data_IF_500419393986
#
_entry.id   IF_500419393986
#
_cell.length_a   1.000
_cell.length_b   1.000
_cell.length_c   1.000
_cell.angle_alpha   90.00
_cell.angle_beta   90.00
_cell.angle_gamma   90.00
#
_symmetry.space_group_name_H-M   'P 1'
#
loop_
_entity.id
_entity.type
_entity.pdbx_description
1 polymer ?
#
# COMPACT_ATOMS: atom_id res chain seq x y z
N UNK A 1 -9.47 -20.56 1.48
CA UNK A 1 -9.54 -19.20 2.35
C UNK A 1 -8.45 -19.50 3.69
N UNK A 2 -8.74 -20.18 4.48
CA UNK A 2 -7.57 -20.45 5.45
C UNK A 2 -5.79 -20.42 4.82
N UNK A 3 -5.63 -20.30 3.88
CA UNK A 3 -4.09 -20.29 3.16
C UNK A 3 -3.35 -18.69 3.69
N UNK A 4 -4.41 -17.30 3.81
CA UNK A 4 -3.76 -16.42 3.91
C UNK A 4 -3.57 -16.58 5.58
N UNK A 5 -4.71 -16.46 6.26
CA UNK A 5 -4.26 -16.89 7.90
C UNK A 5 -2.80 -17.71 7.75
N UNK A 6 -2.96 -18.90 7.89
CA UNK A 6 -2.03 -19.64 8.09
C UNK A 6 -0.72 -19.26 7.56
N UNK A 7 -0.67 -18.70 6.43
CA UNK A 7 0.50 -18.03 6.17
C UNK A 7 1.70 -17.13 6.86
N UNK A 8 0.50 -16.10 7.46
CA UNK A 8 1.16 -15.08 8.18
C UNK A 8 0.77 -15.35 9.95
N UNK A 9 0.35 -16.62 10.10
CA UNK A 9 -0.04 -16.77 11.55
C UNK A 9 1.50 -16.53 12.48
N UNK A 10 2.87 -17.06 12.01
CA UNK A 10 3.62 -16.60 12.39
C UNK A 10 4.20 -14.84 12.98
N UNK A 11 3.86 -14.30 12.18
CA UNK A 11 3.67 -12.82 11.91
C UNK A 11 2.70 -11.88 12.77
N UNK A 12 1.94 -13.16 13.21
CA UNK A 12 0.26 -12.48 14.10
C UNK A 12 0.96 -12.80 15.11
N UNK A 13 1.19 -13.68 15.28
CA UNK A 13 2.02 -14.17 16.58
C UNK A 13 3.09 -13.27 17.16
N UNK A 14 4.13 -13.34 16.55
CA UNK A 14 4.95 -12.47 16.89
C UNK A 14 4.57 -11.03 17.43
N UNK A 15 3.33 -10.25 16.53
CA UNK A 15 2.83 -9.16 16.63
C UNK A 15 2.22 -9.25 17.74
N UNK A 16 1.53 -9.95 18.34
CA UNK A 16 0.64 -10.50 19.55
C UNK A 16 1.82 -10.30 20.85
N UNK A 17 2.91 -10.75 20.64
CA UNK A 17 4.18 -11.21 21.47
C UNK A 17 4.33 -9.72 22.05
N UNK A 18 5.21 -9.15 21.15
CA UNK A 18 5.28 -7.94 20.94
C UNK A 18 4.61 -6.95 21.82
N UNK A 19 3.47 -6.91 21.13
CA UNK A 19 2.20 -6.19 21.80
C UNK A 19 2.22 -6.27 23.45
N UNK A 20 2.19 -7.51 23.65
CA UNK A 20 2.19 -7.99 25.26
C UNK A 20 3.51 -7.45 26.24
N UNK A 21 4.60 -7.54 25.73
CA UNK A 21 5.75 -7.24 26.23
C UNK A 21 6.46 -5.96 25.97
N UNK A 22 5.57 -5.68 25.20
CA UNK A 22 6.19 -3.63 24.51
C UNK A 22 7.78 -3.71 24.28
N UNK A 23 8.33 -4.86 23.90
CA UNK A 23 9.48 -4.64 23.50
C UNK A 23 9.66 -4.42 21.51
N UNK A 24 10.91 -3.90 21.68
CA UNK A 24 10.90 -3.26 20.00
C UNK A 24 10.64 -4.36 19.04
N UNK A 25 9.78 -4.45 18.49
CA UNK A 25 9.92 -5.65 17.04
C UNK A 25 9.10 -4.54 15.96
N UNK A 26 9.75 -5.00 14.48
CA UNK A 26 9.12 -4.44 13.00
C UNK A 26 9.25 -5.64 12.30
N UNK A 27 8.15 -6.34 11.67
CA UNK A 27 7.72 -7.07 11.04
C UNK A 27 8.38 -6.73 9.77
N UNK A 28 8.54 -5.47 9.54
CA UNK A 28 8.76 -5.08 8.09
C UNK A 28 9.86 -3.77 8.39
N UNK A 29 11.27 -4.47 7.99
CA UNK A 29 12.42 -3.41 8.39
C UNK A 29 12.26 -2.15 7.63
N UNK A 30 12.76 -1.11 8.30
CA UNK A 30 12.93 0.26 8.39
C UNK A 30 14.13 0.63 7.08
N UNK A 31 15.16 -0.39 7.15
CA UNK A 31 16.32 0.02 6.82
C UNK A 31 16.41 -0.42 4.97
N UNK A 32 16.45 0.68 4.38
CA UNK A 32 16.59 0.34 2.72
C UNK A 32 17.77 -0.36 2.40
N UNK A 33 18.16 -1.52 2.62
CA UNK A 33 18.94 -2.21 2.77
C UNK A 33 18.80 -3.47 1.22
N UNK A 34 19.82 -3.16 0.07
CA UNK A 34 19.51 -4.09 -1.17
C UNK A 34 19.81 -5.69 -0.39
N UNK A 35 20.12 -5.83 0.67
CA UNK A 35 20.30 -7.32 1.51
C UNK A 35 18.82 -7.54 1.93
N UNK A 36 17.90 -6.69 2.21
CA UNK A 36 16.36 -7.35 2.63
C UNK A 36 15.39 -7.41 1.73
N UNK A 37 15.50 -5.93 0.67
CA UNK A 37 14.60 -5.90 -0.23
C UNK A 37 15.21 -6.40 -1.65
N UNK A 38 16.68 -6.73 -1.96
CA UNK A 38 16.82 -7.35 -3.30
C UNK A 38 17.64 -5.77 -3.66
N UNK A 39 18.91 -6.22 -4.51
CA UNK A 39 20.00 -5.18 -5.27
C UNK A 39 19.14 -4.47 -6.17
N UNK A 40 18.48 -4.69 -6.77
CA UNK A 40 17.14 -4.31 -7.70
C UNK A 40 15.92 -3.50 -6.95
N UNK A 41 15.63 -3.17 -5.87
CA UNK A 41 14.77 -3.24 -5.62
C UNK A 41 14.17 -1.36 -5.62
N UNK A 42 15.78 -0.67 -5.47
CA UNK A 42 15.25 0.83 -6.03
C UNK A 42 15.18 1.25 -7.29
N UNK A 43 15.50 0.17 -8.53
CA UNK A 43 15.74 0.74 -9.54
C UNK A 43 14.46 -0.04 -10.26
N UNK A 44 14.30 -1.29 -9.79
CA UNK A 44 12.50 -1.31 -10.04
C UNK A 44 11.46 -1.06 -9.02
N UNK A 45 11.71 -0.28 -8.28
CA UNK A 45 10.89 0.95 -7.58
C UNK A 45 10.32 1.83 -8.37
N UNK A 46 11.77 2.41 -8.76
CA UNK A 46 11.88 3.67 -9.28
C UNK A 46 11.16 3.29 -10.92
N UNK A 47 11.47 2.60 -11.35
CA UNK A 47 10.66 2.06 -12.70
C UNK A 47 9.00 2.00 -12.87
N UNK A 48 9.06 1.36 -11.68
CA UNK A 48 7.58 0.99 -11.82
C UNK A 48 6.52 2.45 -11.24
N UNK A 49 7.25 3.38 -10.32
CA UNK A 49 6.87 4.58 -10.26
C UNK A 49 6.95 5.04 -11.79
N UNK A 50 7.83 5.24 -12.59
CA UNK A 50 7.82 5.71 -13.73
C UNK A 50 7.09 5.21 -15.00
N UNK A 51 6.41 4.34 -14.55
CA UNK A 51 5.62 3.57 -15.32
C UNK A 51 4.03 4.00 -14.80
N UNK A 52 3.73 4.93 -14.13
CA UNK A 52 2.63 5.58 -13.65
C UNK A 52 2.69 6.55 -14.41
N UNK A 53 3.65 7.90 -14.36
CA UNK A 53 3.80 8.92 -14.95
C UNK A 53 2.96 9.09 -16.66
N UNK A 54 1.83 10.26 -16.56
CA UNK A 54 1.26 10.64 -17.73
C UNK A 54 -0.10 8.90 -18.47
N UNK A 55 0.43 8.34 -16.86
CA UNK A 55 -0.81 7.21 -17.37
C UNK A 55 -2.07 7.27 -16.08
N UNK A 56 -3.06 7.01 -16.57
CA UNK A 56 -4.54 7.10 -15.65
C UNK A 56 -4.19 5.44 -15.13
N UNK A 57 -4.66 6.03 -13.67
CA UNK A 57 -4.35 4.78 -12.36
C UNK A 57 -5.39 3.59 -13.31
N UNK A 58 -5.24 2.19 -13.25
CA UNK A 58 -6.14 1.50 -13.71
C UNK A 58 -6.31 0.64 -12.03
N UNK A 59 -8.55 1.25 -12.07
CA UNK A 59 -8.75 0.44 -10.86
C UNK A 59 -9.93 -0.68 -11.25
N UNK A 60 -9.43 -1.76 -11.40
CA UNK A 60 -10.42 -2.71 -11.99
C UNK A 60 -11.79 -2.79 -11.46
N UNK A 61 -13.07 -2.87 -12.01
CA UNK A 61 -14.24 -2.95 -11.07
C UNK A 61 -14.80 -1.66 -10.42
N UNK A 62 -14.00 -0.11 -10.72
CA UNK A 62 -14.36 0.68 -10.37
C UNK A 62 -15.35 1.42 -11.14
N UNK A 63 -16.71 1.72 -10.14
CA UNK A 63 -17.77 2.20 -11.31
C UNK A 63 -17.44 3.73 -11.90
N UNK A 64 -16.76 3.85 -12.33
CA UNK A 64 -16.08 4.93 -13.01
C UNK A 64 -16.73 5.82 -13.74
N UNK A 65 -17.08 7.29 -13.84
CA UNK A 65 -17.80 8.04 -14.96
C UNK A 65 -16.94 9.23 -15.92
N UNK A 66 -16.13 9.67 -14.40
CA UNK A 66 -14.97 10.90 -14.97
C UNK A 66 -13.60 9.92 -15.00
N UNK A 67 -12.48 11.20 -15.67
CA UNK A 67 -11.02 11.05 -14.94
C UNK A 67 -10.94 12.01 -14.36
N UNK A 68 -10.03 12.20 -12.72
CA UNK A 68 -9.27 13.14 -12.51
C UNK A 68 -8.43 13.09 -11.68
N UNK A 69 -7.28 14.10 -11.72
CA UNK A 69 -6.18 14.25 -11.75
C UNK A 69 -5.35 15.45 -11.86
N UNK A 70 -4.93 16.14 -11.14
CA UNK A 70 -4.03 17.44 -10.89
C UNK A 70 -2.80 17.50 -10.20
N UNK A 71 -1.99 16.47 -9.80
CA UNK A 71 -1.46 16.06 -8.85
C UNK A 71 0.43 16.82 -9.55
N UNK A 72 1.02 17.44 -8.71
CA UNK A 72 1.96 18.27 -9.14
C UNK A 72 3.12 18.17 -8.51
N UNK A 73 4.45 17.66 -8.58
CA UNK A 73 5.64 17.31 -7.80
C UNK A 73 6.17 18.72 -7.52
N UNK A 74 6.86 18.69 -5.51
CA UNK A 74 7.72 19.33 -5.66
C UNK A 74 8.79 19.67 -5.95
N UNK A 75 9.08 18.61 -6.69
CA UNK A 75 9.98 18.83 -7.19
C UNK A 75 10.56 18.80 -8.90
N UNK A 76 9.50 19.03 -9.38
CA UNK A 76 9.44 19.17 -10.88
C UNK A 76 8.41 18.77 -11.57
N UNK A 77 7.46 18.91 -13.08
CA UNK A 77 6.47 18.97 -13.51
C UNK A 77 5.66 18.16 -13.22
N UNK A 78 4.39 18.37 -13.62
CA UNK A 78 3.02 17.94 -13.15
C UNK A 78 3.11 16.05 -13.66
N UNK A 79 2.37 15.67 -12.36
CA UNK A 79 3.00 14.25 -12.38
C UNK A 79 2.46 13.34 -13.77
N UNK A 80 1.03 14.03 -13.93
CA UNK A 80 -0.20 13.51 -15.23
C UNK A 80 -0.58 12.39 -15.09
N UNK A 81 -0.76 12.08 -13.47
CA UNK A 81 -1.96 11.06 -12.95
C UNK A 81 -3.38 11.05 -13.09
N UNK A 82 -3.92 10.53 -13.72
CA UNK A 82 -5.26 10.18 -13.41
C UNK A 82 -6.09 9.27 -13.20
N UNK A 83 -7.11 9.45 -11.78
CA UNK A 83 -7.63 8.65 -11.26
C UNK A 83 -9.00 8.13 -11.63
N UNK A 84 -10.04 7.13 -11.85
CA UNK A 84 -11.49 7.32 -11.98
C UNK A 84 -11.76 7.51 -11.05
N UNK A 85 -13.18 8.63 -11.45
CA UNK A 85 -13.85 8.83 -10.05
C UNK A 85 -15.26 9.06 -10.71
N UNK A 86 -15.96 8.72 -9.20
CA UNK A 86 -17.46 8.62 -9.69
C UNK A 86 -18.07 9.44 -8.17
N UNK A 87 -19.21 10.19 -7.94
CA UNK A 87 -20.32 10.52 -6.98
C UNK A 87 -19.80 9.52 -5.87
N UNK A 88 -19.96 10.30 -4.71
CA UNK A 88 -19.92 9.74 -3.31
C UNK A 88 -20.96 8.91 -3.07
N UNK A 89 -22.02 9.28 -3.77
CA UNK A 89 -23.25 8.49 -3.92
C UNK A 89 -23.35 6.59 -3.99
N UNK A 90 -22.84 6.14 -5.27
CA UNK A 90 -22.10 5.30 -5.96
C UNK A 90 -21.23 4.87 -5.02
N UNK A 91 -20.38 5.30 -4.70
CA UNK A 91 -19.04 4.38 -3.54
C UNK A 91 -19.85 3.71 -2.55
N UNK A 92 -20.61 4.73 -2.13
CA UNK A 92 -21.17 4.35 -0.74
C UNK A 92 -22.55 3.02 -1.01
N UNK A 93 -22.95 2.85 -2.23
CA UNK A 93 -23.68 2.12 -2.60
C UNK A 93 -22.71 1.21 -2.99
N UNK A 94 -22.01 1.19 -3.80
CA UNK A 94 -20.70 -0.24 -4.02
C UNK A 94 -20.24 -0.51 -2.73
N UNK A 95 -19.98 0.02 -1.79
CA UNK A 95 -19.58 -0.26 -0.49
C UNK A 95 -20.29 -1.30 0.22
N UNK A 96 -21.79 -0.75 0.50
CA UNK A 96 -22.97 -1.07 1.04
C UNK A 96 -23.22 -2.49 0.20
N UNK A 97 -23.21 -2.53 -1.19
CA UNK A 97 -23.09 -4.20 -1.40
C UNK A 97 -22.02 -5.17 -1.36
N UNK A 98 -21.17 -4.40 -1.12
CA UNK A 98 -19.49 -5.11 -1.05
C UNK A 98 -19.39 -5.87 1.10
N UNK A 99 -20.21 -5.14 1.74
CA UNK A 99 -20.46 -5.25 2.80
C UNK A 99 -20.99 -6.52 3.14
N UNK A 100 -22.06 -7.06 2.83
CA UNK A 100 -22.13 -8.22 3.70
C UNK A 100 -21.85 -9.52 3.19
N UNK A 101 -20.67 -9.84 2.29
CA UNK A 101 -19.88 -10.95 1.83
C UNK A 101 -18.63 -10.42 3.16
N UNK A 102 -18.34 -9.43 2.97
CA UNK A 102 -17.02 -9.09 4.15
C UNK A 102 -18.03 -9.13 5.66
N UNK A 103 -18.63 -9.21 5.94
CA UNK A 103 -19.27 -9.49 7.15
C UNK A 103 -19.34 -10.76 7.79
N UNK A 104 -19.74 -11.23 6.86
CA UNK A 104 -20.15 -12.90 6.66
C UNK A 104 -18.48 -13.28 6.97
N UNK A 105 -17.39 -12.97 6.58
CA UNK A 105 -15.78 -13.51 6.23
C UNK A 105 -15.62 -13.53 8.26
N UNK A 106 -15.11 -14.91 8.59
CA UNK A 106 -14.71 -15.28 9.61
C UNK A 106 -13.63 -14.26 10.11
N UNK A 107 -13.32 -14.21 11.41
CA UNK A 107 -12.53 -12.85 12.18
C UNK A 107 -11.09 -13.72 10.89
N UNK A 108 -10.70 -14.88 11.25
CA UNK A 108 -9.25 -15.25 10.85
C UNK A 108 -9.18 -14.93 9.30
N UNK A 109 -10.03 -15.17 8.58
CA UNK A 109 -10.15 -14.36 6.94
C UNK A 109 -9.93 -13.38 6.98
N UNK A 110 -10.60 -12.34 8.05
CA UNK A 110 -10.31 -10.90 7.72
C UNK A 110 -8.69 -10.01 8.25
N UNK A 111 -8.15 -11.40 9.36
CA UNK A 111 -7.00 -10.74 9.78
C UNK A 111 -5.94 -11.50 8.00
N UNK A 112 -6.12 -12.95 7.97
CA UNK A 112 -5.60 -12.65 6.64
C UNK A 112 -5.36 -12.41 5.61
N UNK A 113 -6.34 -11.61 5.29
CA UNK A 113 -6.54 -10.60 4.52
C UNK A 113 -5.40 -9.13 4.45
N UNK A 114 -5.92 -8.83 5.97
CA UNK A 114 -4.85 -7.63 6.00
C UNK A 114 -3.27 -7.72 6.35
N UNK A 115 -2.95 -8.97 7.01
CA UNK A 115 -2.06 -9.36 6.88
C UNK A 115 -0.95 -9.42 5.54
N UNK A 116 -1.73 -10.06 4.66
CA UNK A 116 -1.70 -10.42 2.71
C UNK A 116 -1.13 -8.83 2.40
N UNK A 117 -2.25 -8.32 2.84
CA UNK A 117 -2.36 -6.45 2.17
C UNK A 117 -0.73 -5.82 2.61
N UNK A 118 -0.91 -5.93 4.27
CA UNK A 118 0.27 -5.48 4.37
C UNK A 118 1.71 -5.72 4.00
N UNK A 119 1.49 -7.36 3.59
CA UNK A 119 2.98 -8.18 3.33
C UNK A 119 3.09 -7.36 1.62
N UNK A 120 2.02 -7.20 0.59
CA UNK A 120 2.00 -7.34 -0.18
C UNK A 120 2.67 -5.41 -0.48
N UNK A 121 1.97 -4.92 -0.08
CA UNK A 121 2.34 -3.15 0.18
C UNK A 121 3.94 -2.67 0.74
N UNK A 122 4.52 -4.23 1.87
CA UNK A 122 5.78 -4.07 2.04
C UNK A 122 6.51 -4.38 1.05
N UNK A 123 6.17 -5.21 -0.22
CA UNK A 123 7.14 -5.75 -1.57
C UNK A 123 7.28 -4.42 -2.35
N UNK A 124 5.66 -3.21 -2.48
CA UNK A 124 6.28 -2.31 -3.15
C UNK A 124 6.34 -1.15 -2.58
N UNK A 125 7.40 -0.73 -1.25
CA UNK A 125 7.68 -0.01 -0.45
C UNK A 125 8.31 1.38 -1.33
N UNK A 126 9.46 0.83 -2.22
CA UNK A 126 10.30 1.55 -3.10
C UNK A 126 9.01 2.52 -4.21
N UNK A 127 8.37 1.84 -4.91
CA UNK A 127 7.52 2.38 -5.58
C UNK A 127 6.63 3.22 -5.01
N UNK A 128 6.15 3.32 -3.83
CA UNK A 128 5.35 4.26 -2.56
C UNK A 128 6.21 5.09 -2.07
N UNK A 129 7.63 5.29 -1.60
CA UNK A 129 8.66 6.03 -1.52
C UNK A 129 8.97 6.80 -2.71
N UNK A 130 8.94 6.44 -3.55
CA UNK A 130 8.70 7.75 -4.77
C UNK A 130 7.96 8.27 -4.95
N UNK A 131 6.28 7.86 -4.99
CA UNK A 131 5.48 8.34 -5.26
C UNK A 131 4.77 9.55 -3.62
N UNK A 132 5.85 8.65 -2.96
CA UNK A 132 5.59 9.60 -1.52
C UNK A 132 6.52 10.93 -1.41
N UNK A 133 7.36 10.69 -2.11
CA UNK A 133 8.36 12.01 -2.34
C UNK A 133 8.13 12.70 -3.22
N UNK A 134 7.60 12.71 -4.74
CA UNK A 134 6.84 13.39 -5.46
C UNK A 134 5.67 13.80 -4.98
N UNK A 135 4.80 13.82 -4.24
CA UNK A 135 3.36 13.76 -3.88
C UNK A 135 3.98 15.13 -2.47
N UNK A 136 4.45 14.96 -1.72
CA UNK A 136 4.97 15.44 -0.58
C UNK A 136 6.02 16.19 -0.52
N UNK A 137 6.99 15.51 -0.96
CA UNK A 137 8.47 17.03 -0.69
C UNK A 137 9.12 16.23 0.31
N UNK A 138 8.86 15.17 0.57
CA UNK A 138 9.70 14.18 2.03
C UNK A 138 10.98 13.54 0.36
N UNK A 139 12.15 13.85 1.39
CA UNK A 139 13.35 13.51 1.27
C UNK A 139 12.82 11.86 1.20
N UNK A 140 13.72 11.31 0.40
CA UNK A 140 12.94 9.49 -0.23
C UNK A 140 13.75 8.49 0.93
N UNK A 141 14.60 9.17 1.65
CA UNK A 141 14.86 7.78 2.60
C UNK A 141 13.60 7.91 3.88
N UNK A 142 13.39 9.18 4.25
CA UNK A 142 12.15 9.93 4.89
C UNK A 142 10.94 9.13 4.06
N UNK A 143 10.42 9.72 2.78
CA UNK A 143 9.05 8.95 2.23
C UNK A 143 9.31 7.25 2.31
N UNK A 144 10.53 6.63 2.56
CA UNK A 144 10.22 4.93 2.53
C UNK A 144 10.09 4.95 3.71
N UNK A 145 10.48 5.62 4.84
CA UNK A 145 10.48 4.83 6.06
C UNK A 145 8.70 5.67 6.84
N UNK A 146 8.21 6.55 6.22
CA UNK A 146 6.93 7.52 6.72
C UNK A 146 5.59 7.28 5.44
N UNK A 147 6.31 6.21 4.42
CA UNK A 147 5.59 5.73 3.17
C UNK A 147 5.24 4.41 3.37
N UNK A 148 5.81 3.88 4.23
CA UNK A 148 6.06 1.62 4.28
C UNK A 148 5.86 1.73 5.18
N UNK A 149 7.15 1.29 6.27
CA UNK A 149 7.39 0.55 7.40
C UNK A 149 6.36 1.39 8.58
N UNK A 150 6.88 2.46 9.13
CA UNK A 150 6.22 3.31 9.92
C UNK A 150 4.75 3.92 10.05
N UNK A 151 4.61 3.73 8.39
CA UNK A 151 2.87 4.39 8.60
C UNK A 151 2.12 3.65 9.26
N UNK A 152 2.02 2.11 8.98
CA UNK A 152 1.40 0.82 9.05
C UNK A 152 0.70 0.14 10.64
#
# INVERSE_FOLDING_TARGET
>A
MHTLFARHEPTLAAALKAAQERAYWSAYPEVPSGKIYGETATDDGLSSYNARLGTPFDLPGHPATVTVGTEVSPFGPPLGITYPAVDAITLIEASRAAAPAWAAASAETRVGICLEILARLNRISFEMANAVMHTTGQAFAMALLGGAPDCR
#
